data_IF_469786076613
#
_entry.id   IF_469786076613
#
_cell.length_a   1.000
_cell.length_b   1.000
_cell.length_c   1.000
_cell.angle_alpha   90.00
_cell.angle_beta   90.00
_cell.angle_gamma   90.00
#
_symmetry.space_group_name_H-M   'P 1'
#
loop_
_entity.id
_entity.type
_entity.pdbx_description
1 polymer ?
#
# COMPACT_ATOMS: atom_id res chain seq x y z
N UNK A 1 9.82 30.58 -21.99
CA UNK A 1 8.31 29.45 -21.53
C UNK A 1 8.40 30.13 -19.88
N UNK A 2 7.39 31.03 -19.53
CA UNK A 2 7.30 31.72 -18.61
C UNK A 2 7.08 30.61 -17.33
N UNK A 3 7.50 30.93 -16.36
CA UNK A 3 6.78 29.99 -14.65
C UNK A 3 5.32 30.19 -14.62
N UNK A 4 4.57 31.09 -15.02
CA UNK A 4 2.99 31.04 -14.85
C UNK A 4 2.20 30.46 -15.76
N UNK A 5 3.20 30.45 -16.84
CA UNK A 5 2.32 29.01 -17.46
C UNK A 5 2.59 27.45 -17.51
N UNK A 6 3.65 27.27 -16.66
CA UNK A 6 4.06 25.68 -16.10
C UNK A 6 2.81 25.73 -14.64
N UNK A 7 2.78 26.71 -14.21
CA UNK A 7 1.63 26.67 -13.18
C UNK A 7 0.43 26.61 -13.74
N UNK A 8 -0.23 27.32 -14.45
CA UNK A 8 -1.34 27.55 -15.55
C UNK A 8 -1.59 26.05 -16.40
N UNK A 9 -0.83 25.38 -16.30
CA UNK A 9 -0.83 23.59 -17.20
C UNK A 9 -1.15 22.70 -16.24
N UNK A 10 -0.61 23.23 -14.97
CA UNK A 10 -0.46 22.25 -13.62
C UNK A 10 -1.91 21.99 -13.35
N UNK A 11 -2.58 22.99 -13.01
CA UNK A 11 -3.61 23.97 -12.42
C UNK A 11 -4.94 22.82 -13.34
N UNK A 12 -4.29 23.58 -14.79
CA UNK A 12 -5.43 23.21 -15.92
C UNK A 12 -5.53 21.26 -15.71
N UNK A 13 -4.64 20.72 -15.67
CA UNK A 13 -4.11 19.29 -15.71
C UNK A 13 -4.78 18.65 -13.90
N UNK A 14 -4.79 19.37 -13.07
CA UNK A 14 -5.74 18.87 -11.43
C UNK A 14 -7.09 18.93 -11.99
N UNK A 15 -7.11 20.38 -12.53
CA UNK A 15 -8.97 20.31 -12.87
C UNK A 15 -9.26 19.47 -13.91
N UNK A 16 -9.00 19.16 -14.73
CA UNK A 16 -9.33 17.95 -15.98
C UNK A 16 -9.36 16.55 -15.35
N UNK A 17 -8.32 16.55 -14.60
CA UNK A 17 -7.76 14.90 -13.56
C UNK A 17 -9.17 14.89 -12.68
N UNK A 18 -9.33 16.20 -11.81
CA UNK A 18 -10.22 15.73 -10.53
C UNK A 18 -11.73 15.60 -11.31
N UNK A 19 -12.04 16.31 -12.94
CA UNK A 19 -13.19 15.88 -13.46
C UNK A 19 -13.52 14.15 -13.83
N UNK A 20 -12.30 13.64 -14.40
CA UNK A 20 -12.52 12.35 -14.81
C UNK A 20 -12.25 11.39 -13.46
N UNK A 21 -12.10 11.93 -12.14
CA UNK A 21 -11.84 11.10 -11.13
C UNK A 21 -13.41 10.74 -10.51
N UNK A 22 -14.42 11.47 -10.95
CA UNK A 22 -15.97 11.88 -9.88
C UNK A 22 -16.73 10.83 -11.00
N UNK A 23 -16.38 10.43 -11.79
CA UNK A 23 -16.95 9.66 -12.86
C UNK A 23 -16.69 8.25 -12.73
N UNK A 24 -15.60 7.67 -12.35
CA UNK A 24 -15.63 5.91 -12.64
C UNK A 24 -15.40 5.37 -10.98
N UNK A 25 -17.04 5.25 -10.43
CA UNK A 25 -16.56 3.70 -9.25
C UNK A 25 -16.48 2.53 -10.29
N UNK A 26 -15.50 1.85 -10.12
CA UNK A 26 -15.39 0.76 -11.37
C UNK A 26 -16.65 -0.51 -10.84
N UNK A 27 -17.11 -0.96 -12.29
CA UNK A 27 -18.28 -2.09 -12.22
C UNK A 27 -17.71 -2.82 -10.76
N UNK A 28 -16.68 -3.41 -10.34
CA UNK A 28 -15.90 -4.07 -9.33
C UNK A 28 -15.96 -3.71 -8.08
N UNK A 29 -16.48 -2.26 -7.79
CA UNK A 29 -16.59 -1.48 -6.59
C UNK A 29 -14.79 -1.43 -6.20
N UNK A 30 -14.07 -1.08 -7.13
CA UNK A 30 -12.69 -1.18 -6.26
C UNK A 30 -12.37 0.33 -6.56
N UNK A 31 -11.92 1.04 -5.54
CA UNK A 31 -11.09 2.49 -5.38
C UNK A 31 -9.95 2.84 -5.85
N UNK A 32 -10.06 4.09 -6.46
CA UNK A 32 -8.88 4.35 -7.30
C UNK A 32 -7.75 5.30 -6.07
N UNK A 33 -6.47 5.10 -6.39
CA UNK A 33 -5.39 5.72 -5.59
C UNK A 33 -5.49 6.78 -4.81
N UNK A 34 -6.36 7.82 -5.68
CA UNK A 34 -6.50 9.20 -5.26
C UNK A 34 -7.95 8.89 -4.37
N UNK A 35 -9.15 8.24 -4.85
CA UNK A 35 -10.59 8.50 -3.82
C UNK A 35 -9.97 7.63 -2.73
N UNK A 36 -8.95 6.85 -2.37
CA UNK A 36 -8.84 5.98 -1.40
C UNK A 36 -8.09 7.26 -0.76
N UNK A 37 -6.67 7.98 -1.06
CA UNK A 37 -5.97 8.68 -0.42
C UNK A 37 -6.95 9.65 0.13
N UNK A 38 -8.12 10.28 -0.62
CA UNK A 38 -9.55 11.26 -0.04
C UNK A 38 -10.10 11.09 1.24
N UNK A 39 -10.45 9.04 0.86
CA UNK A 39 -10.99 9.01 1.80
C UNK A 39 -10.25 8.80 3.36
N UNK A 40 -8.98 8.78 3.55
CA UNK A 40 -8.32 8.48 4.68
C UNK A 40 -7.54 9.80 5.04
N UNK A 41 -7.09 10.76 4.25
CA UNK A 41 -6.17 11.73 4.65
C UNK A 41 -7.65 13.25 4.89
N UNK A 42 -6.31 13.82 5.96
CA UNK A 42 -7.12 15.08 6.14
C UNK A 42 -7.51 16.59 4.84
N UNK A 43 -8.21 17.04 5.13
CA UNK A 43 -8.54 18.17 3.88
C UNK A 43 -6.47 18.63 3.67
N UNK A 44 -6.85 18.59 2.01
CA UNK A 44 -5.61 19.32 1.67
C UNK A 44 -3.95 18.52 1.86
N UNK A 45 -3.93 17.56 3.12
CA UNK A 45 -3.06 16.92 4.02
C UNK A 45 -2.04 16.09 2.90
N UNK A 46 -2.25 15.79 1.52
CA UNK A 46 -1.56 14.63 0.94
C UNK A 46 -0.57 15.23 0.19
N UNK A 47 0.41 14.75 -0.10
CA UNK A 47 1.62 15.74 -0.75
C UNK A 47 2.35 13.94 -1.94
N UNK A 48 2.40 14.07 -3.05
CA UNK A 48 2.76 12.96 -3.50
C UNK A 48 4.42 13.14 -3.47
N UNK A 49 4.99 12.29 -3.21
CA UNK A 49 6.38 11.34 -3.47
C UNK A 49 6.67 10.69 -4.58
N UNK A 50 7.95 10.75 -5.17
CA UNK A 50 8.55 9.76 -6.08
C UNK A 50 7.65 9.64 -7.50
N UNK A 51 6.89 10.77 -7.61
CA UNK A 51 5.83 10.89 -8.63
C UNK A 51 6.29 10.32 -10.07
N UNK A 52 7.23 10.68 -10.43
CA UNK A 52 8.58 10.48 -11.72
C UNK A 52 9.00 9.09 -11.74
N UNK A 53 9.28 8.19 -10.83
CA UNK A 53 9.95 6.97 -11.12
C UNK A 53 8.67 6.21 -11.27
N UNK A 54 9.43 5.41 -12.81
CA UNK A 54 8.29 5.15 -13.71
C UNK A 54 9.17 3.35 -14.13
N UNK A 55 8.73 2.65 -14.94
CA UNK A 55 9.80 1.31 -15.27
C UNK A 55 9.91 1.72 -16.84
N UNK A 56 10.85 0.82 -16.86
CA UNK A 56 11.81 0.68 -18.30
C UNK A 56 10.77 -0.26 -18.97
N UNK A 57 11.97 -1.56 -19.66
CA UNK A 57 11.86 -2.24 -20.38
C UNK A 57 12.91 -3.31 -20.46
N UNK A 58 13.48 -3.82 -18.96
CA UNK A 58 15.04 -4.13 -18.80
C UNK A 58 14.83 -5.60 -19.44
N UNK A 59 14.25 -6.07 -19.95
CA UNK A 59 13.92 -6.97 -20.62
C UNK A 59 13.81 -7.58 -22.14
N UNK A 60 13.87 -6.05 -22.11
CA UNK A 60 13.47 -6.10 -24.16
C UNK A 60 12.06 -6.71 -24.22
N UNK A 61 11.05 -6.52 -23.61
CA UNK A 61 9.79 -7.99 -23.36
C UNK A 61 9.02 -7.42 -24.67
N UNK A 62 8.55 -8.06 -26.16
CA UNK A 62 7.72 -7.34 -27.00
C UNK A 62 6.57 -7.11 -26.60
N UNK A 63 6.18 -6.01 -26.81
CA UNK A 63 4.97 -5.27 -26.76
C UNK A 63 4.65 -4.34 -25.37
N UNK A 64 5.77 -4.19 -24.35
CA UNK A 64 5.62 -4.27 -23.19
C UNK A 64 5.28 -2.82 -22.73
N UNK A 65 6.56 -2.01 -23.73
CA UNK A 65 6.29 -0.14 -23.35
C UNK A 65 5.00 0.29 -24.07
N UNK A 66 4.61 -0.61 -25.08
CA UNK A 66 3.02 0.02 -25.66
C UNK A 66 1.90 -0.39 -24.55
N UNK A 67 1.78 -1.61 -23.56
CA UNK A 67 1.21 -2.16 -23.40
C UNK A 67 1.37 -0.85 -21.51
N UNK A 68 2.27 -0.47 -21.34
CA UNK A 68 2.94 0.22 -19.93
C UNK A 68 2.03 2.39 -20.50
N UNK A 69 2.93 2.61 -21.76
CA UNK A 69 2.05 3.45 -22.20
C UNK A 69 0.45 3.60 -22.29
N UNK A 70 0.08 2.85 -22.65
CA UNK A 70 -1.57 3.09 -22.56
C UNK A 70 -1.87 2.56 -21.69
N UNK A 71 -1.03 2.33 -20.53
CA UNK A 71 -1.86 1.97 -19.07
C UNK A 71 -1.38 3.74 -18.35
N UNK A 72 -0.54 4.10 -18.57
CA UNK A 72 -0.05 5.48 -18.24
C UNK A 72 -1.18 6.45 -18.89
N UNK A 73 -1.73 6.27 -19.73
CA UNK A 73 -2.36 7.29 -20.70
C UNK A 73 -4.11 6.81 -19.84
N UNK A 74 -4.60 5.20 -19.53
CA UNK A 74 -5.90 5.12 -19.01
C UNK A 74 -5.91 6.09 -17.56
N UNK A 75 -4.62 5.59 -16.51
CA UNK A 75 -4.55 5.99 -15.37
C UNK A 75 -4.17 7.46 -15.09
N UNK A 76 -3.69 7.56 -15.64
CA UNK A 76 -2.79 9.37 -15.70
C UNK A 76 -1.41 8.88 -14.40
N UNK A 77 -1.08 7.94 -14.18
CA UNK A 77 -0.20 7.35 -13.23
C UNK A 77 0.84 7.00 -13.78
N UNK A 78 2.74 7.35 -13.55
CA UNK A 78 3.48 6.55 -13.87
C UNK A 78 4.08 4.80 -13.78
N UNK A 79 3.26 4.19 -12.74
CA UNK A 79 3.08 2.97 -12.57
C UNK A 79 1.84 2.86 -11.57
N UNK A 80 2.40 1.06 -11.09
CA UNK A 80 0.82 0.79 -10.23
C UNK A 80 1.13 1.39 -9.07
N UNK A 81 1.60 1.97 -8.50
CA UNK A 81 2.11 2.71 -6.70
C UNK A 81 1.61 3.87 -7.06
N UNK A 82 1.04 4.89 -6.00
CA UNK A 82 0.94 6.32 -6.07
C UNK A 82 1.62 6.16 -4.37
N UNK A 83 2.46 6.85 -3.96
CA UNK A 83 3.43 7.20 -2.87
C UNK A 83 3.46 8.16 -2.28
N UNK A 84 3.48 8.90 -1.31
CA UNK A 84 2.90 10.36 -0.43
C UNK A 84 3.42 9.92 1.14
N UNK A 85 3.17 11.63 1.31
CA UNK A 85 2.46 11.51 3.02
C UNK A 85 1.48 12.56 2.77
N UNK A 86 0.95 12.24 4.33
CA UNK A 86 -1.10 13.09 4.30
C UNK A 86 -0.68 12.56 6.17
N UNK A 87 -2.09 13.57 6.39
CA UNK A 87 -2.34 13.87 7.50
C UNK A 87 -3.34 12.47 7.80
N UNK A 88 -3.44 11.46 9.19
CA UNK A 88 -5.04 10.94 9.35
C UNK A 88 -5.01 11.18 10.32
N UNK A 89 -5.99 11.94 10.60
CA UNK A 89 -6.50 12.46 12.18
C UNK A 89 -5.48 12.96 12.91
N UNK A 90 -5.17 14.26 11.83
CA UNK A 90 -3.67 14.78 12.42
C UNK A 90 -1.92 14.25 12.10
N UNK A 91 -2.41 13.21 12.39
CA UNK A 91 -0.82 12.60 12.99
C UNK A 91 -0.35 12.20 10.91
N UNK A 92 0.60 12.72 11.28
CA UNK A 92 1.34 12.78 9.75
C UNK A 92 2.20 11.26 9.42
N UNK A 93 2.03 10.69 8.50
CA UNK A 93 2.02 9.52 8.08
C UNK A 93 2.41 9.24 6.31
N UNK A 94 3.26 8.15 5.85
CA UNK A 94 4.07 7.82 4.96
C UNK A 94 2.64 7.01 4.42
N UNK A 95 1.92 7.12 3.35
CA UNK A 95 1.39 6.02 2.64
C UNK A 95 1.60 5.98 1.37
N UNK A 96 1.27 4.27 0.85
CA UNK A 96 1.58 4.13 -0.58
C UNK A 96 0.00 3.30 -0.67
N UNK A 97 -0.16 3.24 -1.82
CA UNK A 97 -1.26 2.82 -2.55
C UNK A 97 -1.54 2.53 -3.69
N UNK A 98 -1.61 0.96 -3.87
CA UNK A 98 -1.31 0.73 -5.09
C UNK A 98 -2.32 0.45 -5.95
N UNK A 99 -2.72 0.48 -7.43
CA UNK A 99 -3.55 1.02 -8.37
C UNK A 99 -3.77 -0.51 -9.41
N UNK A 100 -4.61 -1.12 -9.21
CA UNK A 100 -4.85 -3.02 -10.06
C UNK A 100 -5.34 -2.26 -11.60
N UNK A 101 -5.68 -1.16 -11.45
CA UNK A 101 -6.00 -0.57 -13.16
C UNK A 101 -4.65 -0.75 -14.05
N UNK A 102 -4.04 -0.71 -13.24
CA UNK A 102 -2.50 -0.70 -14.09
C UNK A 102 -2.12 -1.84 -13.97
N UNK A 103 -1.72 -2.47 -14.97
CA UNK A 103 -1.12 -4.09 -15.39
C UNK A 103 -1.64 -4.86 -14.18
N UNK A 104 -2.53 -5.00 -13.61
CA UNK A 104 -3.20 -5.81 -12.63
C UNK A 104 -2.64 -4.96 -11.18
N UNK A 105 -1.92 -3.92 -10.46
CA UNK A 105 -1.35 -3.64 -9.55
C UNK A 105 0.01 -4.56 -9.76
N UNK A 106 0.85 -4.94 -10.71
CA UNK A 106 1.21 -6.35 -10.39
C UNK A 106 2.98 -4.91 -9.98
N UNK A 107 3.72 -5.84 -9.26
CA UNK A 107 5.05 -5.30 -8.41
C UNK A 107 6.10 -5.36 -9.34
N UNK A 108 6.16 -4.55 -10.34
CA UNK A 108 7.74 -4.56 -11.27
C UNK A 108 9.04 -3.48 -10.68
N UNK A 109 10.00 -3.44 -11.30
CA UNK A 109 10.92 -2.18 -10.31
C UNK A 109 10.24 -1.28 -10.07
N UNK A 110 9.49 -0.29 -10.55
CA UNK A 110 8.63 1.39 -10.23
C UNK A 110 8.39 0.53 -9.00
N UNK A 111 7.08 0.18 -8.89
CA UNK A 111 6.63 0.10 -7.84
C UNK A 111 7.23 -0.11 -6.43
N UNK A 112 8.52 -1.54 -6.79
CA UNK A 112 9.75 -1.60 -5.58
C UNK A 112 10.14 -0.48 -5.13
N UNK A 113 10.85 0.21 -5.95
CA UNK A 113 11.50 1.36 -5.74
C UNK A 113 10.90 1.90 -5.05
N UNK A 114 9.60 2.98 -5.62
CA UNK A 114 8.32 3.24 -4.46
C UNK A 114 8.23 2.98 -3.60
N UNK A 115 7.91 1.78 -3.37
CA UNK A 115 7.89 1.47 -1.72
C UNK A 115 8.95 1.54 -0.95
N UNK A 116 10.35 1.36 -1.58
CA UNK A 116 11.43 1.43 -0.75
C UNK A 116 11.51 2.41 -0.40
N UNK A 117 12.23 3.37 -1.28
CA UNK A 117 12.20 4.72 -1.35
C UNK A 117 11.28 5.81 -0.09
N UNK A 118 9.88 5.10 -0.17
CA UNK A 118 8.96 5.91 0.54
C UNK A 118 8.84 5.18 1.85
N UNK A 119 9.31 3.83 2.20
CA UNK A 119 9.86 3.57 4.00
C UNK A 119 10.96 3.82 4.37
N UNK A 120 12.25 4.00 3.49
CA UNK A 120 13.37 4.93 3.83
C UNK A 120 13.33 6.06 4.61
N UNK A 121 12.08 6.28 3.45
CA UNK A 121 12.14 8.24 3.68
C UNK A 121 10.93 8.32 5.29
N UNK A 122 10.11 7.38 5.62
CA UNK A 122 9.34 6.93 6.53
C UNK A 122 10.13 6.74 7.77
N UNK A 123 11.09 6.26 7.86
CA UNK A 123 12.34 5.66 8.55
C UNK A 123 13.12 6.70 9.16
N UNK A 124 13.53 7.63 7.92
CA UNK A 124 14.27 9.61 8.46
C UNK A 124 13.91 10.04 9.05
N UNK A 125 12.04 10.00 8.72
CA UNK A 125 11.31 11.01 9.09
C UNK A 125 10.42 10.87 10.84
N UNK A 126 10.71 9.18 11.04
CA UNK A 126 10.09 8.51 12.20
C UNK A 126 8.47 8.74 12.07
N UNK A 127 7.84 8.25 10.47
CA UNK A 127 6.65 8.35 10.59
C UNK A 127 6.37 7.13 10.02
N UNK A 128 4.97 6.63 11.21
CA UNK A 128 4.22 5.38 10.48
C UNK A 128 4.07 5.19 9.07
N UNK A 129 3.93 4.09 8.18
CA UNK A 129 4.43 4.18 7.21
C UNK A 129 2.51 2.92 6.73
N UNK A 130 1.88 2.70 6.33
CA UNK A 130 0.60 2.62 5.78
C UNK A 130 0.75 2.32 4.20
N UNK A 131 0.66 0.58 3.84
CA UNK A 131 0.58 0.50 2.46
C UNK A 131 -0.66 -0.44 1.97
N UNK A 132 -1.44 0.33 1.09
CA UNK A 132 -2.43 -0.05 0.73
C UNK A 132 -2.08 -1.14 -0.65
N UNK A 133 -2.20 -2.28 -0.18
CA UNK A 133 -2.08 -3.28 -1.37
C UNK A 133 -3.12 -3.89 -2.41
N UNK A 134 -3.18 -3.69 -3.43
CA UNK A 134 -4.21 -4.10 -4.68
C UNK A 134 -2.86 -4.92 -5.80
N UNK A 135 -3.00 -6.13 -5.81
CA UNK A 135 -2.28 -6.52 -6.75
C UNK A 135 -1.99 -8.17 -7.26
N UNK A 136 -2.17 -8.23 -8.83
CA UNK A 136 -2.09 -9.98 -8.87
C UNK A 136 -0.43 -10.71 -9.23
N UNK A 137 0.46 -9.91 -8.35
CA UNK A 137 1.62 -10.28 -8.24
C UNK A 137 2.78 -9.90 -8.52
N UNK A 138 4.19 -10.27 -9.21
CA UNK A 138 4.82 -10.21 -9.36
C UNK A 138 4.79 -10.03 -10.85
N UNK A 139 5.56 -8.74 -11.70
CA UNK A 139 5.25 -8.29 -12.88
C UNK A 139 6.09 -9.09 -14.03
N UNK A 140 5.37 -10.13 -14.65
CA UNK A 140 5.97 -11.21 -15.66
C UNK A 140 6.88 -10.41 -16.62
N UNK A 141 6.57 -9.61 -17.76
CA UNK A 141 7.45 -8.80 -18.85
C UNK A 141 8.58 -7.97 -17.66
N UNK A 142 8.92 -8.14 -16.13
CA UNK A 142 10.24 -7.63 -15.92
C UNK A 142 10.45 -8.94 -15.48
N UNK A 143 10.66 -10.21 -15.56
CA UNK A 143 10.75 -11.51 -14.99
C UNK A 143 11.72 -11.56 -13.42
N UNK A 144 13.15 -11.80 -13.88
CA UNK A 144 13.99 -11.45 -12.26
C UNK A 144 13.70 -10.16 -11.58
N UNK A 145 14.37 -9.53 -12.23
CA UNK A 145 13.89 -7.75 -11.52
C UNK A 145 12.44 -8.00 -10.85
N UNK A 146 11.35 -8.22 -11.66
CA UNK A 146 10.47 -7.95 -10.70
C UNK A 146 9.82 -8.91 -9.29
N UNK A 147 10.69 -10.14 -9.62
CA UNK A 147 10.97 -11.48 -8.52
C UNK A 147 12.08 -10.72 -7.11
N UNK A 148 13.02 -9.85 -8.04
CA UNK A 148 14.00 -9.35 -6.69
C UNK A 148 13.57 -7.88 -6.10
N UNK A 149 12.13 -7.34 -6.47
CA UNK A 149 11.69 -6.47 -5.58
C UNK A 149 11.06 -7.05 -4.29
N UNK A 150 10.57 -8.03 -4.54
CA UNK A 150 10.07 -8.64 -3.01
C UNK A 150 11.20 -8.69 -1.83
N UNK A 151 12.17 -9.03 -2.10
CA UNK A 151 13.41 -9.39 -1.57
C UNK A 151 13.65 -7.57 -0.92
N UNK A 152 14.02 -6.73 -2.04
CA UNK A 152 14.31 -5.54 -2.11
C UNK A 152 13.14 -4.85 -0.77
N UNK A 153 12.08 -4.82 -1.12
CA UNK A 153 10.92 -4.42 -0.28
C UNK A 153 10.60 -5.29 1.27
N UNK A 154 10.75 -6.05 1.33
CA UNK A 154 10.76 -6.73 2.58
C UNK A 154 12.61 -5.97 3.54
N UNK A 155 13.52 -6.19 2.76
CA UNK A 155 14.87 -5.74 3.12
C UNK A 155 14.44 -4.24 3.98
N UNK A 156 14.07 -3.60 3.51
CA UNK A 156 13.75 -1.89 3.34
C UNK A 156 12.84 -1.91 4.62
N UNK A 157 11.51 -2.89 5.07
CA UNK A 157 10.44 -2.64 5.60
C UNK A 157 10.84 -3.03 7.04
N UNK A 158 12.04 -4.75 7.08
CA UNK A 158 12.54 -4.61 8.25
C UNK A 158 13.73 -3.98 8.61
N UNK A 159 14.08 -3.07 8.30
CA UNK A 159 15.30 -2.19 8.79
C UNK A 159 14.21 -0.89 9.32
N UNK A 160 13.28 -0.49 8.57
CA UNK A 160 12.24 0.23 9.05
C UNK A 160 11.65 -0.39 10.63
N UNK A 161 11.19 -1.18 10.35
CA UNK A 161 10.35 -2.24 12.18
C UNK A 161 11.83 -1.62 13.14
N UNK A 162 13.21 -2.91 12.83
CA UNK A 162 14.19 -2.69 13.54
C UNK A 162 14.34 -0.81 14.25
N UNK A 163 14.50 -0.08 13.47
CA UNK A 163 14.24 0.95 13.79
C UNK A 163 12.89 1.95 14.59
N UNK A 164 11.90 1.16 14.78
CA UNK A 164 11.02 1.48 15.69
C UNK A 164 9.50 1.97 15.28
N UNK A 165 9.57 1.47 13.80
CA UNK A 165 8.71 2.03 12.50
C UNK A 165 7.65 1.42 12.84
N UNK A 166 6.37 1.77 12.49
CA UNK A 166 5.23 1.11 13.13
C UNK A 166 4.61 1.25 11.20
N UNK A 167 4.53 0.07 10.95
CA UNK A 167 4.24 -0.54 9.52
C UNK A 167 2.44 -0.90 9.64
N UNK A 168 1.98 -0.79 9.00
CA UNK A 168 0.02 -0.89 8.76
C UNK A 168 -0.04 -1.91 7.39
N UNK A 169 0.17 -2.85 7.17
CA UNK A 169 -0.57 -3.59 5.69
C UNK A 169 -1.70 -3.39 5.85
N UNK A 170 -2.43 -2.60 4.58
CA UNK A 170 -3.87 -2.44 4.37
C UNK A 170 -4.17 -3.99 2.52
N UNK A 171 -4.86 -4.87 2.99
CA UNK A 171 -5.13 -5.34 2.13
C UNK A 171 -6.50 -5.09 1.41
N UNK A 172 -5.96 -5.02 -0.31
CA UNK A 172 -7.68 -5.08 -0.34
C UNK A 172 -7.15 -6.17 -1.97
N UNK A 173 -8.73 -6.19 -2.76
CA UNK A 173 -9.17 -6.78 -3.42
C UNK A 173 -8.61 -6.39 -4.58
N UNK A 174 -8.12 -7.75 -5.27
CA UNK A 174 -7.22 -8.45 -4.68
C UNK A 174 -5.70 -8.31 -4.29
N UNK A 175 -5.21 -8.84 -3.54
CA UNK A 175 -3.52 -8.80 -3.15
C UNK A 175 -3.05 -10.34 -3.18
N UNK A 176 -2.65 -10.78 -4.27
CA UNK A 176 -2.00 -12.13 -4.63
C UNK A 176 -0.86 -12.14 -5.09
N UNK A 177 0.05 -13.41 -5.03
CA UNK A 177 0.98 -13.83 -5.85
C UNK A 177 2.81 -13.00 -4.59
N UNK A 178 3.63 -12.72 -5.35
CA UNK A 178 4.79 -11.82 -5.22
C UNK A 178 4.43 -11.16 -3.97
N UNK A 179 3.00 -10.26 -4.14
CA UNK A 179 2.80 -8.74 -3.35
C UNK A 179 2.58 -9.54 -1.58
N UNK A 180 1.46 -10.54 -1.81
CA UNK A 180 1.27 -11.32 -0.51
C UNK A 180 2.36 -11.88 0.21
N UNK A 181 3.13 -12.38 -0.80
CA UNK A 181 4.14 -13.25 -0.38
C UNK A 181 5.69 -12.54 0.16
N UNK A 182 5.62 -11.05 0.13
CA UNK A 182 6.35 -10.39 0.79
C UNK A 182 5.69 -8.85 1.81
N UNK A 183 5.87 -7.99 1.50
CA UNK A 183 5.62 -6.36 1.98
C UNK A 183 4.04 -6.47 2.44
N UNK A 184 2.81 -7.01 1.76
CA UNK A 184 1.65 -7.19 2.20
C UNK A 184 1.53 -8.05 3.42
N UNK A 185 2.34 -9.41 3.70
CA UNK A 185 2.14 -9.96 4.92
C UNK A 185 3.25 -9.45 6.10
N UNK A 186 3.85 -8.27 5.75
CA UNK A 186 5.01 -8.08 6.97
C UNK A 186 4.51 -6.67 7.53
N UNK A 187 3.24 -6.27 7.81
CA UNK A 187 2.52 -5.12 8.30
C UNK A 187 2.84 -6.04 10.28
N UNK A 188 2.86 -4.36 11.43
CA UNK A 188 2.74 -5.15 12.38
C UNK A 188 1.39 -5.02 13.04
N UNK A 189 0.69 -4.64 12.28
CA UNK A 189 -0.84 -4.52 12.06
C UNK A 189 -1.31 -4.66 10.91
N UNK A 190 -2.26 -5.69 10.15
CA UNK A 190 -2.74 -6.36 8.97
C UNK A 190 -3.97 -6.24 8.95
N UNK A 191 -4.44 -5.38 7.89
CA UNK A 191 -5.87 -5.37 8.22
C UNK A 191 -6.71 -5.11 6.69
N UNK A 192 -7.34 -5.71 6.25
CA UNK A 192 -8.53 -6.60 5.16
C UNK A 192 -9.56 -5.63 4.66
N UNK A 193 -10.17 -5.30 3.69
CA UNK A 193 -11.45 -4.65 3.46
C UNK A 193 -11.82 -6.01 3.26
N UNK A 194 -13.36 -5.84 3.99
CA UNK A 194 -14.62 -7.20 3.50
C UNK A 194 -14.31 -7.97 2.00
N UNK A 195 -14.56 -9.16 2.23
CA UNK A 195 -14.43 -10.52 1.45
C UNK A 195 -13.15 -9.69 0.09
N UNK A 196 -11.73 -9.29 0.77
CA UNK A 196 -11.17 -9.38 -0.25
C UNK A 196 -10.01 -10.61 -0.42
N UNK A 197 -9.99 -11.30 -1.78
CA UNK A 197 -9.12 -12.29 -2.16
C UNK A 197 -8.00 -11.71 -1.92
N UNK A 198 -7.35 -12.72 -0.40
CA UNK A 198 -5.62 -12.57 -0.50
C UNK A 198 -5.18 -14.01 -0.76
N UNK A 199 -4.18 -13.73 -1.20
CA UNK A 199 -3.36 -15.91 -1.29
C UNK A 199 -2.32 -15.48 -2.08
N UNK A 200 -1.54 -16.57 -1.93
CA UNK A 200 -0.12 -16.72 -2.51
C UNK A 200 -0.11 -16.92 -4.20
N UNK A 201 -0.94 -18.28 -4.27
CA UNK A 201 -1.29 -19.11 -5.48
C UNK A 201 -2.91 -18.65 -5.26
N UNK A 202 -3.50 -18.17 -7.01
CA UNK A 202 -4.80 -17.95 -7.27
C UNK A 202 -6.00 -19.25 -7.09
N UNK A 203 -7.08 -19.21 -6.62
CA UNK A 203 -8.15 -20.21 -7.04
C UNK A 203 -7.97 -20.85 -7.81
N UNK A 204 -7.54 -20.66 -8.95
CA UNK A 204 -7.77 -20.89 -10.44
C UNK A 204 -6.19 -21.82 -10.64
N UNK A 205 -5.49 -21.22 -9.84
CA UNK A 205 -4.11 -22.35 -9.85
C UNK A 205 -4.20 -23.67 -9.20
N UNK A 206 -5.18 -23.36 -7.98
CA UNK A 206 -5.41 -24.35 -6.74
C UNK A 206 -5.88 -25.63 -7.33
N UNK A 207 -6.68 -25.14 -7.67
CA UNK A 207 -7.48 -26.22 -8.48
C UNK A 207 -7.17 -26.85 -10.00
N UNK A 208 -6.59 -26.12 -10.69
CA UNK A 208 -6.42 -26.89 -11.56
C UNK A 208 -4.81 -27.81 -11.24
N UNK A 209 -4.43 -27.78 -10.27
CA UNK A 209 -3.28 -28.56 -9.48
C UNK A 209 -4.13 -29.39 -8.88
N UNK A 210 -4.80 -29.43 -7.95
CA UNK A 210 -5.33 -30.73 -7.40
C UNK A 210 -6.68 -31.52 -7.44
N UNK A 211 -7.15 -30.44 -8.83
CA UNK A 211 -8.38 -31.42 -9.45
C UNK A 211 -9.88 -31.05 -8.72
N UNK A 212 -9.50 -30.54 -7.85
CA UNK A 212 -10.90 -30.16 -6.77
C UNK A 212 -11.35 -28.80 -6.70
N UNK A 213 -13.21 -28.55 -6.87
CA UNK A 213 -13.52 -27.26 -6.24
C UNK A 213 -12.80 -27.00 -4.80
N UNK A 214 -12.36 -25.35 -4.66
CA UNK A 214 -12.44 -25.28 -3.24
C UNK A 214 -13.63 -24.69 -2.77
N UNK A 215 -13.09 -24.36 -1.41
CA UNK A 215 -14.40 -24.37 -0.13
C UNK A 215 -14.72 -22.94 -0.89
N UNK A 216 -16.48 -22.47 -0.03
CA UNK A 216 -16.69 -21.08 -0.51
C UNK A 216 -16.21 -20.32 0.40
N UNK A 217 -15.13 -19.39 0.37
CA UNK A 217 -14.86 -18.26 0.79
C UNK A 217 -13.14 -18.13 1.34
N UNK A 218 -12.63 -19.74 0.81
CA UNK A 218 -11.63 -19.71 0.60
C UNK A 218 -10.74 -18.31 0.53
N UNK A 219 -9.26 -18.21 0.67
CA UNK A 219 -8.69 -17.52 0.89
C UNK A 219 -9.46 -15.75 0.91
N UNK A 220 -10.42 -15.85 1.59
CA UNK A 220 -10.96 -14.27 1.50
C UNK A 220 -11.03 -13.68 3.19
N UNK A 221 -10.47 -12.45 3.29
CA UNK A 221 -10.31 -11.89 4.44
C UNK A 221 -11.41 -12.49 5.77
N UNK A 222 -12.49 -12.60 5.61
CA UNK A 222 -12.81 -13.60 6.69
C UNK A 222 -12.24 -14.86 6.69
N UNK A 223 -11.75 -15.86 6.14
CA UNK A 223 -11.44 -17.20 6.21
C UNK A 223 -9.83 -16.42 6.52
N UNK A 224 -9.06 -15.50 6.63
CA UNK A 224 -7.58 -15.70 6.82
C UNK A 224 -7.81 -14.76 8.38
N UNK A 225 -9.28 -13.69 8.68
CA UNK A 225 -9.35 -13.74 10.31
C UNK A 225 -9.69 -14.89 11.00
N UNK A 226 -10.25 -15.66 10.65
CA UNK A 226 -10.54 -16.79 11.58
C UNK A 226 -9.34 -17.78 11.56
N UNK A 227 -8.47 -17.67 10.71
CA UNK A 227 -7.17 -18.35 10.61
C UNK A 227 -5.93 -17.30 11.55
N UNK A 228 -6.18 -16.44 12.17
CA UNK A 228 -5.38 -15.55 12.64
C UNK A 228 -4.18 -15.15 11.71
N UNK A 229 -4.54 -14.82 10.26
CA UNK A 229 -3.39 -14.49 9.09
C UNK A 229 -3.58 -12.82 8.89
N UNK A 230 -4.55 -11.97 9.37
CA UNK A 230 -4.75 -11.12 9.73
C UNK A 230 -5.41 -10.61 10.79
N UNK A 231 -5.59 -8.89 11.49
CA UNK A 231 -5.72 -8.54 12.55
C UNK A 231 -6.89 -8.02 12.65
N UNK A 232 -7.89 -7.84 11.72
CA UNK A 232 -8.93 -7.05 11.41
C UNK A 232 -9.73 -6.60 9.92
N UNK A 233 -10.46 -6.99 10.04
CA UNK A 233 -11.53 -6.30 8.51
C UNK A 233 -11.92 -5.27 9.05
N UNK A 234 -11.79 -3.96 8.02
CA UNK A 234 -12.54 -2.79 8.25
C UNK A 234 -13.20 -2.64 6.83
N UNK A 235 -14.44 -1.99 7.35
CA UNK A 235 -15.30 -1.43 5.94
C UNK A 235 -14.34 -0.23 5.52
N UNK A 236 -14.30 0.03 4.51
CA UNK A 236 -13.83 1.72 3.67
C UNK A 236 -14.44 2.79 4.71
N UNK A 237 -15.71 2.75 4.99
CA UNK A 237 -16.52 3.89 5.48
C UNK A 237 -15.81 4.24 7.27
N UNK A 238 -15.19 3.13 7.50
CA UNK A 238 -14.78 2.92 9.04
C UNK A 238 -13.23 3.77 8.71
N UNK A 239 -12.50 3.53 7.86
CA UNK A 239 -10.96 3.34 7.20
C UNK A 239 -10.28 4.38 8.07
N UNK A 240 -10.77 5.68 7.70
CA UNK A 240 -10.32 6.70 8.40
C UNK A 240 -9.91 6.59 9.75
N UNK A 241 -10.99 6.76 10.65
CA UNK A 241 -11.70 6.48 12.03
C UNK A 241 -10.69 5.76 12.53
N UNK A 242 -10.58 4.40 12.11
CA UNK A 242 -9.71 2.96 12.35
C UNK A 242 -8.43 3.30 12.48
N UNK A 243 -7.75 3.68 11.08
CA UNK A 243 -6.26 4.15 11.07
C UNK A 243 -5.86 5.14 12.10
N UNK A 244 -6.77 6.22 12.18
CA UNK A 244 -6.74 7.46 13.22
C UNK A 244 -6.39 7.08 14.95
N UNK A 245 -7.47 6.20 15.22
CA UNK A 245 -7.01 5.46 16.75
C UNK A 245 -6.03 4.48 16.76
N UNK A 246 -5.50 3.85 15.69
CA UNK A 246 -3.99 3.32 15.51
C UNK A 246 -2.80 4.00 15.49
N UNK A 247 -3.40 4.84 14.49
CA UNK A 247 -1.98 6.15 14.57
C UNK A 247 -1.70 6.74 15.70
N UNK A 248 -2.64 7.27 16.56
CA UNK A 248 -2.67 8.16 18.06
C UNK A 248 -2.25 7.24 19.23
N UNK A 249 -2.68 6.13 19.34
CA UNK A 249 -1.70 4.99 20.04
C UNK A 249 -0.56 4.46 19.78
N UNK A 250 0.16 4.81 19.03
CA UNK A 250 1.55 4.63 18.57
C UNK A 250 2.53 5.56 17.87
N UNK A 251 1.74 6.97 18.05
CA UNK A 251 2.71 8.04 18.32
C UNK A 251 2.89 8.81 20.11
N UNK A 252 4.01 8.28 20.21
CA UNK A 252 4.63 8.36 21.74
C UNK A 252 4.43 9.64 22.03
N UNK A 253 3.12 9.93 22.86
CA UNK A 253 3.04 10.79 23.25
C UNK A 253 3.60 10.21 24.47
N UNK A 254 4.89 10.80 25.12
CA UNK A 254 5.80 10.46 26.09
C UNK A 254 5.25 9.84 27.45
N UNK A 255 5.14 8.81 27.20
CA UNK A 255 4.79 7.87 28.91
C UNK A 255 6.12 7.98 29.87
N UNK A 256 6.04 9.87 30.09
CA UNK A 256 6.52 10.32 31.78
C UNK A 256 6.03 9.27 32.58
N UNK A 257 4.79 8.75 32.95
CA UNK A 257 4.61 8.03 33.83
C UNK A 257 5.42 6.71 34.36
N UNK A 258 6.31 6.22 33.93
CA UNK A 258 6.77 4.72 33.90
C UNK A 258 8.13 5.05 34.75
N UNK A 259 8.52 6.24 34.68
CA UNK A 259 10.28 6.37 34.94
C UNK A 259 10.28 6.46 36.79
N UNK A 260 9.21 6.53 37.40
CA UNK A 260 9.50 6.52 38.98
C UNK A 260 9.24 4.94 39.72
N UNK A 261 10.32 4.42 39.75
CA UNK A 261 9.97 3.06 40.77
C UNK A 261 9.14 3.10 41.13
N UNK A 262 8.22 2.01 41.38
CA UNK A 262 7.28 1.72 42.47
C UNK A 262 7.57 1.88 43.74
N UNK A 263 7.57 2.12 45.26
CA UNK A 263 7.61 1.80 46.15
C UNK A 263 8.02 0.41 46.65
N UNK A 264 7.22 -0.65 46.04
CA UNK A 264 7.14 -1.96 45.85
C UNK A 264 8.47 -2.95 45.08
N UNK A 265 9.22 -2.05 44.20
CA UNK A 265 10.40 -2.04 43.94
C UNK A 265 11.54 -2.12 44.81
N UNK A 266 11.65 -1.16 45.53
CA UNK A 266 12.09 -1.27 46.50
C UNK A 266 12.28 -1.86 47.96
N UNK A 267 11.09 -2.85 47.47
CA UNK A 267 10.77 -3.46 49.11
C UNK A 267 11.37 -4.84 48.50
N UNK A 268 11.78 -5.35 47.67
CA UNK A 268 12.03 -6.17 46.72
C UNK A 268 13.65 -6.68 46.39
N UNK A 269 14.14 -5.77 47.37
CA UNK A 269 16.06 -5.59 46.75
C UNK A 269 16.83 -5.87 48.43
N UNK A 270 15.94 -6.03 49.59
CA UNK A 270 16.12 -6.28 51.00
C UNK A 270 15.79 -7.94 51.50
#
# INVERSE_FOLDING_TARGET
MNINDIFLKRKKRWGTINRLRDSEEQADGSLTPSRRIALISDDKSFRELYAQVKTGNPNSFPGYEKKVEANRLKTGQQDAVVTGTCRIGGVKTAVAVMDKRFLMGSMGIAVGEKITRLTEYAMKRKLPLIIFAASGGARMQEGLFSLMQMAKTTAAIEKFKDAGGLFISYLTNPTTGGVSASFASLGDIIIAEPGALICFAGPRVIEQTIGQKLPEGFQHSEFLLEHGMIDMIVDRKDMKQTLSKILKMHVNTGCLLYTSPSPRDYAASR
#
